data_IF_512586872531
#
_entry.id   IF_512586872531
#
_cell.length_a   1.000
_cell.length_b   1.000
_cell.length_c   1.000
_cell.angle_alpha   90.00
_cell.angle_beta   90.00
_cell.angle_gamma   90.00
#
_symmetry.space_group_name_H-M   'P 1'
#
loop_
_entity.id
_entity.type
_entity.pdbx_description
1 polymer ?
#
# COMPACT_ATOMS: atom_id res chain seq x y z
N UNK A 1 -28.45 -9.55 98.68
CA UNK A 1 -26.87 -8.90 98.54
C UNK A 1 -26.87 -7.92 97.57
N UNK A 2 -27.12 -7.15 96.42
CA UNK A 2 -26.18 -5.83 96.83
C UNK A 2 -25.22 -6.29 95.94
N UNK A 3 -25.00 -5.45 94.62
CA UNK A 3 -25.01 -3.83 94.84
C UNK A 3 -24.64 -3.20 93.24
N UNK A 4 -25.54 -1.94 93.08
CA UNK A 4 -25.11 -1.11 92.07
C UNK A 4 -23.78 -0.81 92.07
N UNK A 5 -23.70 -0.27 90.52
CA UNK A 5 -23.03 0.94 90.19
C UNK A 5 -22.96 0.80 88.23
N UNK A 6 -23.76 2.24 88.07
CA UNK A 6 -23.28 2.57 86.48
C UNK A 6 -21.97 2.93 86.53
N UNK A 7 -21.23 3.24 85.38
CA UNK A 7 -20.70 4.12 84.12
C UNK A 7 -20.37 3.88 82.85
N UNK A 8 -21.03 5.15 82.23
CA UNK A 8 -20.84 4.97 80.54
C UNK A 8 -19.59 4.40 80.15
N UNK A 9 -19.26 3.86 78.86
CA UNK A 9 -18.78 4.38 77.96
C UNK A 9 -19.29 3.65 76.48
N UNK A 10 -19.52 4.39 75.30
CA UNK A 10 -18.68 4.03 74.05
C UNK A 10 -20.07 3.23 73.30
N UNK A 11 -21.04 3.14 72.27
CA UNK A 11 -21.65 3.13 71.41
C UNK A 11 -20.36 3.11 70.05
N UNK A 12 -19.86 1.91 69.37
CA UNK A 12 -19.17 2.03 68.27
C UNK A 12 -19.81 0.51 67.93
N UNK A 13 -21.32 0.46 67.14
CA UNK A 13 -21.79 -0.34 66.05
C UNK A 13 -20.81 -0.58 64.76
N UNK A 14 -20.03 -1.49 64.28
CA UNK A 14 -19.43 -1.19 63.03
C UNK A 14 -20.02 -2.47 62.37
N UNK A 15 -21.01 -2.34 61.33
CA UNK A 15 -22.23 -3.12 60.74
C UNK A 15 -21.48 -3.79 59.41
N UNK A 16 -21.38 -4.47 58.84
CA UNK A 16 -20.74 -5.47 57.67
C UNK A 16 -21.34 -5.33 56.50
N UNK A 17 -21.39 -4.26 55.39
CA UNK A 17 -21.94 -3.94 54.73
C UNK A 17 -20.75 -4.18 52.82
N UNK A 18 -21.46 -5.12 52.86
CA UNK A 18 -21.47 -5.75 51.30
C UNK A 18 -21.95 -5.03 49.68
N UNK A 19 -20.90 -3.99 49.68
CA UNK A 19 -21.21 -3.08 48.56
C UNK A 19 -21.23 -4.00 47.10
N UNK A 20 -22.03 -3.07 46.71
CA UNK A 20 -22.55 -3.90 44.97
C UNK A 20 -21.87 -2.55 44.12
N UNK A 21 -21.66 -3.06 43.26
CA UNK A 21 -21.04 -1.43 41.92
C UNK A 21 -22.62 -0.95 41.89
N UNK A 22 -22.63 0.61 41.62
CA UNK A 22 -23.33 0.90 40.88
C UNK A 22 -22.75 1.42 39.31
N UNK A 23 -24.25 1.06 38.94
CA UNK A 23 -24.14 1.60 37.05
C UNK A 23 -24.01 3.01 37.08
N UNK A 24 -23.39 3.49 36.22
CA UNK A 24 -22.78 4.63 36.39
C UNK A 24 -23.73 5.34 35.12
N UNK A 25 -25.30 5.93 34.92
CA UNK A 25 -25.94 6.58 33.91
C UNK A 25 -25.45 7.59 33.17
N UNK A 26 -24.73 8.29 32.09
CA UNK A 26 -24.46 9.39 32.04
C UNK A 26 -25.33 9.22 30.74
N UNK A 27 -26.14 10.62 31.01
CA UNK A 27 -26.87 11.05 30.38
C UNK A 27 -26.18 12.02 29.11
N UNK A 28 -26.33 12.20 28.13
CA UNK A 28 -25.50 13.68 27.49
C UNK A 28 -26.32 14.18 27.01
N UNK A 29 -26.10 15.60 27.38
CA UNK A 29 -27.27 16.73 26.96
C UNK A 29 -27.41 17.18 25.53
N UNK A 30 -28.14 17.46 25.02
CA UNK A 30 -27.77 18.08 23.44
C UNK A 30 -27.12 19.48 23.51
N UNK A 31 -26.48 19.29 22.67
CA UNK A 31 -25.95 21.31 22.37
C UNK A 31 -26.56 21.53 21.19
N UNK A 32 -27.29 22.80 21.33
CA UNK A 32 -27.85 23.51 20.29
C UNK A 32 -26.74 24.46 20.03
N UNK A 33 -26.52 24.10 18.70
CA UNK A 33 -26.48 25.21 17.48
C UNK A 33 -25.42 26.43 17.46
N UNK A 34 -24.37 26.27 16.97
CA UNK A 34 -23.53 27.50 16.19
C UNK A 34 -23.42 27.19 14.73
N UNK A 35 -23.60 27.46 13.60
CA UNK A 35 -23.62 26.94 12.09
C UNK A 35 -21.98 27.71 11.55
N UNK A 36 -21.20 26.66 10.96
CA UNK A 36 -20.34 26.68 10.62
C UNK A 36 -19.96 25.92 9.20
N UNK A 37 -20.39 25.82 7.89
CA UNK A 37 -19.82 25.69 6.97
C UNK A 37 -19.60 24.28 6.97
N UNK A 38 -20.24 24.00 5.54
CA UNK A 38 -19.64 23.05 4.43
C UNK A 38 -18.90 21.85 4.25
N UNK A 39 -18.66 21.83 5.17
CA UNK A 39 -17.89 19.78 5.25
C UNK A 39 -17.98 19.01 6.34
N UNK A 40 -18.82 17.84 6.53
CA UNK A 40 -18.95 16.96 7.38
C UNK A 40 -18.29 16.51 8.19
N UNK A 41 -17.64 17.72 9.10
CA UNK A 41 -16.58 17.43 10.16
C UNK A 41 -17.21 16.90 11.05
N UNK A 42 -17.49 15.17 11.13
CA UNK A 42 -18.26 14.25 12.64
C UNK A 42 -17.52 15.01 13.73
N UNK A 43 -18.05 15.25 15.00
CA UNK A 43 -17.22 15.87 16.23
C UNK A 43 -16.50 14.03 16.63
N UNK A 44 -15.26 15.18 17.28
CA UNK A 44 -13.97 14.44 17.32
C UNK A 44 -14.57 13.16 18.23
N UNK A 45 -15.39 13.99 19.60
CA UNK A 45 -15.73 12.74 20.75
C UNK A 45 -16.37 11.61 20.32
N UNK A 46 -17.58 11.91 18.97
CA UNK A 46 -18.13 11.14 18.42
C UNK A 46 -17.51 9.99 18.00
N UNK A 47 -16.60 10.57 17.00
CA UNK A 47 -15.48 9.38 16.48
C UNK A 47 -14.91 8.52 17.34
N UNK A 48 -14.09 9.51 18.22
CA UNK A 48 -13.37 8.88 19.37
C UNK A 48 -14.28 7.17 19.71
N UNK A 49 -15.62 7.61 20.49
CA UNK A 49 -16.92 6.61 20.98
C UNK A 49 -16.96 5.16 20.04
N UNK A 50 -16.95 5.89 19.11
CA UNK A 50 -17.09 4.67 17.46
C UNK A 50 -16.12 3.74 17.22
N UNK A 51 -14.83 4.55 17.63
CA UNK A 51 -13.54 3.69 17.66
C UNK A 51 -13.01 3.04 18.50
N UNK A 52 -13.45 3.05 19.81
CA UNK A 52 -13.36 2.43 21.18
C UNK A 52 -14.46 1.42 20.98
N UNK A 53 -15.69 1.43 20.69
CA UNK A 53 -16.67 0.40 20.32
C UNK A 53 -16.06 -0.33 19.22
N UNK A 54 -15.31 -0.01 18.56
CA UNK A 54 -14.78 -0.88 17.24
C UNK A 54 -13.87 -1.99 17.86
N UNK A 55 -12.94 -1.42 19.04
CA UNK A 55 -11.70 -1.79 19.86
C UNK A 55 -12.08 -3.15 19.77
N UNK A 56 -13.03 -3.18 21.08
CA UNK A 56 -13.38 -3.78 21.96
C UNK A 56 -14.19 -4.92 21.30
N UNK A 57 -14.62 -4.73 20.16
CA UNK A 57 -15.26 -5.99 19.40
C UNK A 57 -13.88 -7.04 18.77
N UNK A 58 -12.88 -6.82 18.40
CA UNK A 58 -11.58 -7.27 17.90
C UNK A 58 -10.76 -8.08 18.87
N UNK A 59 -11.77 -8.60 19.74
CA UNK A 59 -11.08 -9.64 20.47
C UNK A 59 -10.49 -11.17 19.58
N UNK A 60 -11.19 -11.72 18.58
CA UNK A 60 -10.52 -12.83 17.92
C UNK A 60 -9.89 -12.55 16.71
N UNK A 61 -8.71 -13.20 16.45
CA UNK A 61 -7.79 -12.93 15.62
C UNK A 61 -8.46 -13.62 14.28
N UNK A 62 -8.91 -14.55 13.96
CA UNK A 62 -10.05 -15.04 13.39
C UNK A 62 -10.82 -13.96 12.55
N UNK A 63 -11.13 -13.25 13.44
CA UNK A 63 -12.80 -12.40 13.08
C UNK A 63 -12.33 -11.69 12.18
N UNK A 64 -11.60 -11.36 11.46
CA UNK A 64 -11.25 -10.16 10.21
C UNK A 64 -11.23 -11.30 9.45
N UNK A 65 -10.87 -12.51 9.03
CA UNK A 65 -10.58 -13.32 7.77
C UNK A 65 -12.49 -13.33 7.21
N UNK A 66 -13.65 -13.50 8.25
CA UNK A 66 -14.69 -13.29 8.16
C UNK A 66 -15.61 -11.75 7.87
N UNK A 67 -14.69 -10.89 7.63
CA UNK A 67 -14.90 -9.66 7.13
C UNK A 67 -14.82 -9.40 5.64
N UNK A 68 -15.88 -8.87 4.86
CA UNK A 68 -16.35 -8.55 3.67
C UNK A 68 -14.98 -7.67 2.99
N UNK A 69 -14.66 -6.62 4.13
CA UNK A 69 -13.64 -6.21 3.60
C UNK A 69 -12.28 -6.81 3.40
N UNK A 70 -11.89 -8.08 4.49
CA UNK A 70 -10.96 -8.64 3.67
C UNK A 70 -10.73 -9.35 2.54
N UNK A 71 -11.96 -9.58 2.02
CA UNK A 71 -12.33 -10.85 0.92
C UNK A 71 -12.37 -9.66 -0.57
N UNK A 72 -13.17 -8.53 -0.35
CA UNK A 72 -12.53 -7.33 -1.38
C UNK A 72 -11.24 -6.76 -1.37
N UNK A 73 -10.33 -6.87 -0.35
CA UNK A 73 -9.15 -6.48 -0.11
C UNK A 73 -8.73 -7.57 -1.00
N UNK A 74 -8.59 -8.79 -0.63
CA UNK A 74 -7.89 -9.66 -1.25
C UNK A 74 -8.43 -10.14 -2.60
N UNK A 75 -9.45 -10.03 -3.33
CA UNK A 75 -10.04 -10.20 -4.48
C UNK A 75 -8.99 -8.94 -5.45
N UNK A 76 -8.92 -7.58 -4.86
CA UNK A 76 -8.59 -6.38 -5.60
C UNK A 76 -7.28 -6.69 -5.78
N UNK A 77 -6.02 -7.38 -4.53
CA UNK A 77 -4.66 -8.03 -4.46
C UNK A 77 -4.49 -9.03 -5.90
N UNK A 78 -5.71 -9.79 -5.79
CA UNK A 78 -5.45 -11.09 -6.84
C UNK A 78 -5.40 -10.23 -8.94
N UNK A 79 -6.40 -9.12 -8.83
CA UNK A 79 -6.64 -8.42 -9.84
C UNK A 79 -5.63 -8.06 -10.09
N UNK A 80 -4.59 -6.85 -9.02
CA UNK A 80 -3.45 -6.41 -9.52
C UNK A 80 -2.18 -7.32 -9.87
N UNK A 81 -2.35 -8.11 -9.04
CA UNK A 81 -1.42 -9.64 -9.19
C UNK A 81 -1.40 -9.65 -10.31
N UNK A 82 -2.74 -10.29 -11.28
CA UNK A 82 -2.90 -10.28 -12.67
C UNK A 82 -2.49 -9.49 -13.88
N UNK A 83 -2.55 -8.15 -13.32
CA UNK A 83 -2.29 -6.95 -13.78
C UNK A 83 -0.69 -6.80 -14.18
N UNK A 84 -0.40 -7.02 -13.35
CA UNK A 84 1.22 -6.81 -13.31
C UNK A 84 1.98 -8.31 -13.95
N UNK A 85 1.43 -9.03 -13.66
CA UNK A 85 1.96 -10.65 -14.67
C UNK A 85 1.81 -10.20 -16.16
N UNK A 86 0.31 -9.18 -16.43
CA UNK A 86 0.19 -9.03 -17.85
C UNK A 86 0.95 -8.22 -18.46
N UNK A 87 1.55 -7.22 -17.71
CA UNK A 87 2.40 -6.07 -17.93
C UNK A 87 4.08 -6.60 -18.16
N UNK A 88 4.17 -7.73 -17.16
CA UNK A 88 5.27 -8.27 -17.40
C UNK A 88 5.43 -9.21 -19.06
N UNK A 89 4.27 -9.85 -19.47
CA UNK A 89 4.39 -10.47 -20.52
C UNK A 89 4.09 -9.79 -21.82
N UNK A 90 3.11 -9.01 -22.30
CA UNK A 90 3.27 -8.00 -22.70
C UNK A 90 4.56 -6.97 -22.77
N UNK A 91 5.42 -6.56 -22.29
CA UNK A 91 6.77 -5.94 -22.24
C UNK A 91 7.96 -7.58 -22.86
N UNK A 92 7.80 -8.77 -22.40
CA UNK A 92 8.68 -9.65 -22.94
C UNK A 92 7.93 -10.08 -24.58
N UNK A 93 6.80 -10.20 -24.66
CA UNK A 93 6.65 -9.83 -26.16
C UNK A 93 7.02 -8.94 -27.23
N UNK A 94 7.17 -7.52 -26.43
CA UNK A 94 6.92 -6.37 -27.34
C UNK A 94 9.01 -6.55 -27.32
N UNK A 95 9.92 -6.80 -26.39
CA UNK A 95 11.41 -7.07 -26.41
C UNK A 95 11.19 -8.15 -27.63
N UNK A 96 10.67 -9.32 -27.48
CA UNK A 96 10.90 -10.43 -28.60
C UNK A 96 10.69 -10.39 -30.06
N UNK A 97 9.67 -9.03 -30.12
CA UNK A 97 9.77 -7.99 -31.48
C UNK A 97 10.99 -7.28 -32.27
N UNK A 98 11.92 -7.16 -30.75
CA UNK A 98 12.87 -6.15 -31.28
C UNK A 98 12.78 -4.81 -30.78
N UNK A 99 11.38 -4.78 -30.19
CA UNK A 99 10.97 -3.05 -29.21
C UNK A 99 11.02 -3.08 -27.87
N UNK A 100 12.37 -2.55 -27.67
CA UNK A 100 12.68 -2.57 -25.78
C UNK A 100 12.38 -1.15 -25.57
N UNK A 101 11.35 0.00 -25.32
CA UNK A 101 11.48 1.00 -24.86
C UNK A 101 10.48 1.08 -23.97
N UNK A 102 11.26 0.92 -22.85
CA UNK A 102 10.75 0.49 -21.32
C UNK A 102 10.19 2.02 -21.24
N UNK A 103 11.13 2.60 -21.19
CA UNK A 103 10.55 4.45 -20.29
C UNK A 103 9.06 4.96 -21.64
N UNK A 104 9.12 4.65 -22.98
CA UNK A 104 8.17 5.42 -23.67
C UNK A 104 6.87 3.90 -23.41
N UNK A 105 6.99 2.88 -23.00
CA UNK A 105 5.85 1.94 -22.78
C UNK A 105 5.26 2.53 -21.08
N UNK A 106 5.89 2.82 -20.67
CA UNK A 106 4.94 3.30 -19.13
C UNK A 106 4.61 5.09 -19.34
N UNK A 107 5.05 5.67 -20.43
CA UNK A 107 4.78 7.07 -20.49
C UNK A 107 3.29 7.34 -20.92
N UNK A 108 2.74 6.48 -21.57
CA UNK A 108 1.55 6.32 -22.05
C UNK A 108 0.09 5.83 -20.68
N UNK A 109 0.91 5.26 -19.87
CA UNK A 109 0.18 5.21 -18.59
C UNK A 109 0.02 6.54 -17.84
N UNK A 110 1.47 7.20 -17.73
CA UNK A 110 1.14 8.69 -16.77
C UNK A 110 0.59 9.41 -17.78
N UNK A 111 0.38 9.46 -19.21
CA UNK A 111 -0.42 10.17 -20.06
C UNK A 111 -2.20 9.78 -19.62
N UNK A 112 -2.47 8.40 -19.84
CA UNK A 112 -3.69 8.16 -19.68
C UNK A 112 -4.22 8.53 -17.84
N UNK A 113 -3.18 7.96 -17.25
CA UNK A 113 -3.41 8.36 -15.63
C UNK A 113 -3.65 10.41 -15.42
N UNK A 114 -2.94 11.18 -16.00
CA UNK A 114 -2.58 12.63 -16.09
C UNK A 114 -4.31 13.04 -17.35
N UNK A 115 -4.88 12.17 -18.50
CA UNK A 115 -5.86 12.54 -18.95
C UNK A 115 -7.13 12.02 -18.11
N UNK A 116 -6.95 11.34 -17.12
CA UNK A 116 -8.51 10.78 -16.28
C UNK A 116 -8.50 11.80 -14.95
N UNK A 117 -7.61 11.81 -14.56
CA UNK A 117 -7.19 12.45 -12.52
C UNK A 117 -6.76 13.49 -12.70
N UNK A 118 -6.16 13.66 -13.69
CA UNK A 118 -5.74 15.86 -13.74
C UNK A 118 -6.66 16.54 -14.01
N UNK A 119 -7.25 15.96 -15.24
CA UNK A 119 -9.05 16.79 -15.26
C UNK A 119 -9.80 16.35 -14.31
N UNK A 120 -10.04 15.17 -13.75
CA UNK A 120 -10.87 15.11 -13.07
C UNK A 120 -10.55 15.98 -11.80
N UNK A 121 -9.55 16.08 -11.29
CA UNK A 121 -9.05 16.94 -9.81
C UNK A 121 -9.28 18.64 -10.62
N UNK A 122 -9.45 18.64 -11.93
CA UNK A 122 -9.14 20.07 -12.32
C UNK A 122 -10.93 20.92 -12.44
N UNK A 123 -11.46 19.64 -12.28
CA UNK A 123 -13.11 19.75 -12.69
C UNK A 123 -13.37 20.15 -11.32
N UNK A 124 -13.05 19.04 -10.19
CA UNK A 124 -13.46 19.39 -9.25
C UNK A 124 -13.25 20.42 -8.05
N UNK A 125 -11.52 20.60 -8.19
CA UNK A 125 -11.40 21.56 -7.41
C UNK A 125 -11.60 23.36 -8.08
N UNK A 126 -11.75 23.40 -9.38
CA UNK A 126 -11.13 24.51 -10.53
C UNK A 126 -9.78 24.66 -10.49
N UNK A 127 -9.61 25.91 -11.79
CA UNK A 127 -8.24 26.15 -11.96
C UNK A 127 -7.67 26.91 -10.74
N UNK A 128 -8.40 27.55 -9.79
CA UNK A 128 -7.55 28.18 -8.83
C UNK A 128 -6.67 27.67 -7.81
N UNK A 129 -7.65 26.54 -7.44
CA UNK A 129 -7.32 25.92 -6.23
C UNK A 129 -6.36 24.67 -6.77
N UNK A 130 -6.88 24.30 -7.76
CA UNK A 130 -5.59 23.76 -8.61
C UNK A 130 -4.10 23.90 -8.94
N UNK A 131 -4.16 25.37 -9.17
CA UNK A 131 -2.91 26.36 -9.30
C UNK A 131 -2.26 26.52 -7.77
N UNK A 132 -3.10 26.13 -7.22
CA UNK A 132 -2.61 26.43 -5.65
C UNK A 132 -2.02 25.56 -4.87
N UNK A 133 -2.41 24.43 -5.27
CA UNK A 133 -1.89 22.91 -5.02
C UNK A 133 -0.83 22.61 -5.39
N UNK A 134 -0.73 23.00 -6.84
CA UNK A 134 0.69 22.48 -7.81
C UNK A 134 1.74 23.48 -7.11
N UNK A 135 1.10 24.92 -6.47
CA UNK A 135 2.61 25.71 -6.61
C UNK A 135 3.03 25.44 -4.74
N UNK A 136 1.81 24.87 -3.83
CA UNK A 136 1.90 24.60 -2.29
C UNK A 136 2.67 23.59 -2.23
N UNK A 137 1.99 22.20 -2.70
CA UNK A 137 1.91 20.53 -2.64
C UNK A 137 2.93 20.15 -3.71
N UNK A 138 3.19 20.49 -4.60
CA UNK A 138 3.57 20.16 -6.24
C UNK A 138 4.95 19.32 -5.82
N UNK A 139 5.79 20.15 -5.04
CA UNK A 139 7.00 19.41 -4.35
C UNK A 139 7.28 18.19 -4.14
N UNK A 140 5.81 17.91 -3.42
CA UNK A 140 5.51 16.37 -2.62
C UNK A 140 5.65 15.35 -3.46
N UNK A 141 4.25 15.81 -4.38
CA UNK A 141 4.09 15.34 -5.31
C UNK A 141 5.35 14.85 -6.42
N UNK A 142 5.97 15.70 -7.02
CA UNK A 142 7.40 15.94 -7.84
C UNK A 142 8.31 14.36 -7.08
N UNK A 143 8.13 14.59 -5.71
CA UNK A 143 8.96 13.67 -4.93
C UNK A 143 8.30 11.93 -5.10
N UNK A 144 7.24 11.92 -4.75
CA UNK A 144 6.08 10.71 -5.49
C UNK A 144 6.59 10.34 -6.60
N UNK A 145 6.07 11.31 -7.67
CA UNK A 145 6.36 10.74 -9.31
C UNK A 145 7.59 10.37 -9.43
N UNK A 146 8.54 11.35 -9.06
CA UNK A 146 10.18 10.60 -9.07
C UNK A 146 10.21 9.01 -8.93
N UNK A 147 10.40 9.22 -7.67
CA UNK A 147 10.27 7.78 -7.15
C UNK A 147 10.36 6.78 -8.01
N UNK A 148 8.31 6.87 -8.20
CA UNK A 148 8.04 5.90 -9.42
C UNK A 148 7.96 6.05 -10.73
N UNK A 149 8.58 6.55 -11.09
CA UNK A 149 9.11 6.68 -12.52
C UNK A 149 10.70 6.56 -12.39
N UNK A 150 11.34 6.46 -11.59
CA UNK A 150 12.21 6.04 -11.31
C UNK A 150 12.66 4.18 -11.13
N UNK A 151 11.96 4.19 -10.01
CA UNK A 151 11.78 2.68 -9.97
C UNK A 151 10.94 2.03 -10.99
N UNK A 152 10.39 2.45 -11.67
CA UNK A 152 10.28 1.58 -12.85
C UNK A 152 10.98 1.71 -14.17
N UNK A 153 11.99 2.42 -14.07
CA UNK A 153 13.03 2.77 -15.21
C UNK A 153 14.19 1.77 -14.73
N UNK A 154 14.21 1.84 -13.57
CA UNK A 154 15.47 1.00 -12.70
C UNK A 154 15.39 -0.85 -13.01
N UNK A 155 13.70 -1.07 -12.68
CA UNK A 155 13.37 -2.22 -12.73
C UNK A 155 13.55 -2.98 -14.09
N UNK A 156 12.74 -1.96 -15.06
CA UNK A 156 13.33 -2.39 -16.50
C UNK A 156 14.36 -2.24 -17.29
N UNK A 157 15.18 -1.34 -16.87
CA UNK A 157 16.80 -1.49 -17.11
C UNK A 157 17.03 -2.62 -16.46
N UNK A 158 17.05 -3.37 -15.64
CA UNK A 158 17.50 -4.14 -14.83
C UNK A 158 16.99 -5.81 -15.68
N UNK A 159 16.02 -6.10 -16.52
CA UNK A 159 15.54 -6.63 -17.05
C UNK A 159 16.55 -6.99 -18.50
N UNK A 160 17.21 -5.80 -19.07
CA UNK A 160 17.92 -6.19 -19.73
C UNK A 160 19.53 -7.09 -19.65
N UNK A 161 19.88 -7.17 -18.00
CA UNK A 161 20.92 -7.47 -17.67
C UNK A 161 20.99 -8.66 -16.98
N UNK A 162 19.62 -8.56 -16.15
CA UNK A 162 19.39 -10.80 -15.45
C UNK A 162 17.91 -11.00 -16.00
N UNK A 163 17.72 -11.93 -15.45
CA UNK A 163 16.44 -12.72 -15.83
C UNK A 163 15.31 -12.61 -15.23
N UNK A 164 14.00 -11.90 -15.83
CA UNK A 164 12.90 -11.54 -15.30
C UNK A 164 12.46 -12.60 -13.98
N UNK A 165 12.81 -13.57 -13.83
CA UNK A 165 12.65 -14.50 -12.90
C UNK A 165 13.50 -13.95 -11.52
N UNK A 166 14.88 -13.31 -11.52
CA UNK A 166 15.62 -13.21 -10.92
C UNK A 166 15.27 -11.73 -10.21
N UNK A 167 14.95 -10.76 -11.28
CA UNK A 167 14.26 -9.76 -10.97
C UNK A 167 13.01 -9.43 -10.03
N UNK A 168 12.29 -10.50 -10.23
CA UNK A 168 10.77 -10.58 -9.73
C UNK A 168 11.13 -11.20 -8.47
N UNK A 169 12.23 -12.11 -8.18
CA UNK A 169 12.76 -12.13 -6.52
C UNK A 169 13.50 -10.92 -5.93
N UNK A 170 14.06 -10.08 -6.77
CA UNK A 170 14.92 -8.81 -6.18
C UNK A 170 13.51 -8.12 -5.60
N UNK A 171 12.25 -7.80 -6.16
CA UNK A 171 10.87 -7.19 -5.68
C UNK A 171 10.57 -7.44 -4.41
N UNK A 172 11.24 -8.33 -3.73
CA UNK A 172 10.98 -8.98 -2.12
C UNK A 172 11.72 -8.20 -1.58
N UNK A 173 12.51 -7.17 -1.89
CA UNK A 173 13.23 -6.08 -1.43
C UNK A 173 12.17 -4.99 -1.02
N UNK A 174 11.56 -4.72 -1.98
CA UNK A 174 10.56 -3.60 -1.92
C UNK A 174 9.95 -3.61 -0.80
N UNK A 175 9.28 -5.56 -0.38
CA UNK A 175 8.66 -5.23 1.39
C UNK A 175 9.99 -4.96 2.42
N UNK A 176 10.96 -5.44 2.23
CA UNK A 176 11.78 -5.00 3.23
C UNK A 176 11.91 -2.76 3.30
N UNK A 177 12.08 -2.42 2.07
CA UNK A 177 12.22 -1.29 2.22
C UNK A 177 11.02 -0.72 2.85
N UNK A 178 9.80 -0.85 2.33
CA UNK A 178 8.44 -0.66 2.66
C UNK A 178 8.28 -1.11 4.50
N UNK A 179 8.42 -1.67 4.88
CA UNK A 179 9.15 -2.41 6.43
C UNK A 179 9.75 -1.27 7.18
N UNK A 180 10.56 -0.93 6.94
CA UNK A 180 11.47 -0.01 7.66
C UNK A 180 11.01 1.25 7.20
N UNK A 181 10.85 1.85 5.88
CA UNK A 181 10.43 3.41 5.77
C UNK A 181 8.72 3.60 6.56
N UNK A 182 7.99 2.85 6.63
CA UNK A 182 7.17 2.37 7.47
C UNK A 182 7.42 2.65 8.83
N UNK A 183 9.04 1.94 9.59
CA UNK A 183 9.07 2.09 10.80
C UNK A 183 9.08 3.03 11.11
N UNK A 184 10.27 3.96 10.35
CA UNK A 184 11.34 4.74 10.57
C UNK A 184 10.45 6.19 10.48
N UNK A 185 9.33 6.35 9.11
CA UNK A 185 8.70 7.70 8.91
C UNK A 185 7.48 7.88 9.49
N UNK A 186 6.61 6.65 9.25
CA UNK A 186 5.41 6.39 9.90
C UNK A 186 5.15 5.94 11.28
N UNK A 187 6.44 5.47 12.21
CA UNK A 187 6.55 5.63 13.16
C UNK A 187 5.53 4.23 13.59
N UNK A 188 5.41 3.51 12.60
CA UNK A 188 4.36 1.84 12.74
C UNK A 188 5.45 1.33 13.79
N UNK A 189 4.80 0.22 14.77
CA UNK A 189 6.06 -0.67 15.72
C UNK A 189 5.45 -1.97 15.22
N UNK A 190 6.80 -2.73 15.47
CA UNK A 190 6.68 -3.51 14.73
C UNK A 190 7.50 -4.58 15.61
N UNK A 191 6.78 -6.16 15.77
CA UNK A 191 7.27 -7.13 16.85
C UNK A 191 8.36 -7.56 16.79
N UNK A 192 9.08 -8.11 17.48
CA UNK A 192 10.70 -9.01 17.32
C UNK A 192 10.42 -10.23 16.39
N UNK A 193 9.25 -10.94 15.90
CA UNK A 193 8.74 -12.01 15.45
C UNK A 193 8.54 -11.58 13.58
N UNK A 194 8.08 -9.87 13.60
CA UNK A 194 8.45 -9.34 12.28
C UNK A 194 9.23 -9.28 12.24
N UNK A 195 10.03 -8.93 12.63
CA UNK A 195 12.01 -8.28 12.60
C UNK A 195 13.21 -10.05 12.36
N UNK A 196 12.38 -10.78 12.67
CA UNK A 196 12.64 -12.12 12.50
C UNK A 196 12.32 -12.39 11.34
N UNK A 197 11.17 -12.18 10.71
CA UNK A 197 10.42 -12.69 9.50
C UNK A 197 11.33 -11.55 8.38
N UNK A 198 11.63 -10.46 8.56
CA UNK A 198 12.10 -9.32 7.52
C UNK A 198 13.75 -10.26 7.62
N UNK A 199 14.39 -10.15 8.78
CA UNK A 199 15.72 -11.09 8.33
C UNK A 199 16.06 -12.26 7.65
N UNK A 200 14.78 -13.14 8.03
CA UNK A 200 14.54 -14.72 6.92
C UNK A 200 14.49 -14.01 5.60
N UNK A 201 13.41 -13.03 5.21
CA UNK A 201 13.85 -12.60 3.74
C UNK A 201 15.13 -11.90 3.01
N UNK A 202 16.14 -11.48 4.04
CA UNK A 202 17.17 -10.64 3.60
C UNK A 202 18.15 -11.62 3.13
N UNK A 203 18.16 -12.94 4.34
CA UNK A 203 18.62 -13.77 3.91
C UNK A 203 18.54 -14.91 2.63
N UNK A 204 17.04 -14.78 2.01
CA UNK A 204 16.84 -15.54 1.02
C UNK A 204 17.61 -15.23 0.01
N UNK A 205 17.50 -13.83 0.18
CA UNK A 205 17.59 -12.62 -1.25
C UNK A 205 19.17 -12.60 -0.96
N UNK A 206 19.86 -12.74 -0.06
CA UNK A 206 21.63 -12.56 0.32
C UNK A 206 21.96 -13.85 -0.53
N UNK A 207 21.69 -15.08 -0.03
CA UNK A 207 21.41 -16.27 -0.97
C UNK A 207 21.44 -16.64 -2.50
N UNK A 208 20.30 -15.66 -3.26
CA UNK A 208 20.13 -15.61 -4.71
C UNK A 208 21.36 -14.86 -5.22
N UNK A 209 21.74 -13.10 -4.36
CA UNK A 209 22.27 -12.79 -5.38
C UNK A 209 24.19 -13.33 -5.20
N UNK A 210 24.27 -14.59 -3.91
CA UNK A 210 25.52 -14.78 -3.86
C UNK A 210 25.31 -16.41 -4.65
N UNK A 211 24.51 -16.59 -5.29
CA UNK A 211 23.87 -17.82 -6.26
C UNK A 211 24.34 -17.32 -7.37
N UNK A 212 23.81 -15.80 -7.75
CA UNK A 212 23.90 -15.50 -9.15
C UNK A 212 25.46 -15.25 -9.11
N UNK A 213 26.30 -14.48 -8.43
CA UNK A 213 27.86 -14.42 -8.38
C UNK A 213 28.70 -15.64 -8.78
N UNK A 214 28.07 -16.49 -7.95
CA UNK A 214 29.26 -17.96 -8.28
C UNK A 214 28.85 -18.75 -9.29
N UNK A 215 27.49 -18.43 -9.60
CA UNK A 215 27.10 -19.50 -10.79
C UNK A 215 27.65 -19.44 -12.16
N UNK A 216 27.63 -18.09 -12.47
CA UNK A 216 28.33 -16.93 -13.79
C UNK A 216 28.13 -18.19 -15.21
N UNK A 217 26.78 -18.90 -15.04
CA UNK A 217 27.22 -20.24 -16.24
C UNK A 217 25.92 -20.55 -16.67
N UNK A 218 25.15 -19.37 -16.88
CA UNK A 218 24.14 -19.48 -18.06
C UNK A 218 23.86 -18.17 -19.42
N UNK A 219 24.72 -17.78 -19.67
CA UNK A 219 24.62 -17.51 -21.21
C UNK A 219 25.54 -15.83 -21.01
N UNK A 220 25.77 -15.47 -19.88
CA UNK A 220 25.67 -14.07 -20.08
C UNK A 220 27.29 -13.79 -18.97
N UNK A 221 28.48 -12.75 -19.64
CA UNK A 221 29.09 -12.08 -18.45
C UNK A 221 28.51 -11.83 -17.32
N UNK A 222 29.69 -12.26 -16.46
CA UNK A 222 28.96 -12.14 -14.82
C UNK A 222 29.09 -11.09 -14.18
N UNK A 223 30.50 -10.09 -14.44
CA UNK A 223 29.69 -8.94 -14.24
C UNK A 223 28.95 -8.03 -14.79
N UNK A 224 27.63 -8.62 -16.21
CA UNK A 224 26.96 -8.28 -16.43
C UNK A 224 25.51 -8.26 -15.57
N UNK A 225 25.48 -9.62 -15.50
CA UNK A 225 24.18 -10.45 -14.05
C UNK A 225 23.87 -9.48 -13.17
N UNK A 226 25.17 -9.24 -12.29
CA UNK A 226 25.19 -8.54 -10.74
C UNK A 226 24.83 -7.30 -11.52
N UNK A 227 25.06 -6.57 -12.39
CA UNK A 227 24.62 -5.16 -12.91
C UNK A 227 23.72 -5.25 -12.75
N UNK A 228 22.64 -5.98 -13.59
CA UNK A 228 20.92 -6.15 -13.66
C UNK A 228 20.60 -6.48 -12.24
N UNK A 229 21.27 -7.07 -11.45
CA UNK A 229 20.47 -7.16 -10.05
C UNK A 229 20.79 -6.18 -8.89
N UNK A 230 21.68 -4.96 -8.68
CA UNK A 230 21.82 -3.98 -7.88
C UNK A 230 21.07 -2.96 -9.16
N UNK A 231 20.49 -2.92 -10.17
CA UNK A 231 19.71 -2.23 -11.01
C UNK A 231 18.65 -2.91 -10.30
N UNK A 232 18.13 -4.13 -10.20
CA UNK A 232 17.12 -4.42 -9.60
C UNK A 232 16.41 -3.92 -8.17
N UNK A 233 17.90 -4.14 -7.51
CA UNK A 233 17.66 -3.56 -6.29
C UNK A 233 17.42 -2.52 -5.87
N UNK A 234 17.90 -0.93 -6.41
CA UNK A 234 17.97 0.30 -6.87
C UNK A 234 16.28 0.61 -6.87
N UNK A 235 15.75 -0.28 -8.22
CA UNK A 235 14.32 -0.02 -8.65
C UNK A 235 13.19 -0.52 -7.97
N UNK A 236 13.38 -1.59 -7.05
CA UNK A 236 12.81 -2.24 -5.88
C UNK A 236 13.00 -1.24 -4.42
N UNK A 237 14.11 -0.96 -4.40
CA UNK A 237 13.73 0.96 -3.16
C UNK A 237 13.27 1.49 -3.19
N UNK A 238 12.98 2.22 -4.58
CA UNK A 238 12.12 3.24 -5.05
C UNK A 238 10.67 2.58 -5.24
N UNK A 239 10.29 1.76 -5.72
CA UNK A 239 9.08 0.97 -5.40
C UNK A 239 8.37 1.17 -3.64
N UNK A 240 9.43 0.29 -3.10
CA UNK A 240 9.60 0.49 -1.74
C UNK A 240 8.81 2.07 -0.83
N UNK A 241 9.77 2.86 -1.15
CA UNK A 241 9.48 4.21 -1.38
C UNK A 241 8.09 4.89 -1.60
N UNK A 242 8.25 4.81 -2.88
CA UNK A 242 6.85 4.86 -3.59
C UNK A 242 5.64 4.61 -2.65
N UNK A 243 5.34 3.27 -2.41
CA UNK A 243 4.45 2.95 -2.10
C UNK A 243 4.36 3.36 -0.57
N UNK A 244 5.29 3.61 0.52
CA UNK A 244 4.93 4.04 1.51
C UNK A 244 3.95 5.59 1.28
N UNK A 245 5.20 6.39 0.49
CA UNK A 245 4.58 7.81 -0.01
C UNK A 245 3.12 7.90 -0.18
N UNK A 246 2.84 7.09 -1.31
CA UNK A 246 1.48 6.61 -2.29
C UNK A 246 0.65 6.73 -0.99
N UNK A 247 0.81 5.57 -0.24
CA UNK A 247 0.08 5.13 1.35
C UNK A 247 -0.36 6.30 1.86
N UNK A 248 0.85 7.07 2.43
CA UNK A 248 0.47 8.20 3.25
C UNK A 248 -0.23 9.27 2.58
N UNK A 249 0.38 9.45 1.20
CA UNK A 249 -0.98 10.74 0.40
C UNK A 249 -2.45 10.27 0.60
N UNK A 250 -2.44 8.66 -0.46
CA UNK A 250 -3.45 8.55 -0.67
C UNK A 250 -4.47 8.84 0.89
N UNK A 251 -4.24 8.41 1.98
CA UNK A 251 -4.79 8.52 3.42
C UNK A 251 -5.16 10.11 4.06
N UNK A 252 -4.56 11.06 3.18
CA UNK A 252 -5.01 12.10 3.69
C UNK A 252 -5.54 13.02 2.12
N UNK A 253 -5.34 12.65 1.39
CA UNK A 253 -5.46 13.56 0.30
C UNK A 253 -7.06 12.55 -0.64
N UNK A 254 -7.94 12.73 -1.29
CA UNK A 254 -8.24 12.02 -2.59
C UNK A 254 -7.80 11.17 -3.46
N UNK A 255 -7.44 10.09 -3.78
CA UNK A 255 -6.95 9.29 -4.48
C UNK A 255 -7.01 10.04 -6.21
N UNK A 256 -7.75 10.70 -6.61
CA UNK A 256 -7.72 11.10 -7.63
C UNK A 256 -7.14 12.19 -7.77
N UNK A 257 -6.63 12.95 -6.82
CA UNK A 257 -5.32 13.93 -6.50
C UNK A 257 -4.33 13.73 -6.75
N UNK A 258 -4.00 12.86 -5.75
CA UNK A 258 -2.52 11.79 -5.64
C UNK A 258 -2.20 11.11 -7.40
N UNK A 259 -2.94 10.62 -7.86
CA UNK A 259 -3.15 9.91 -9.00
C UNK A 259 -3.04 10.55 -10.57
N UNK A 260 -3.69 12.04 -10.44
CA UNK A 260 -3.99 13.06 -11.12
C UNK A 260 -2.03 13.95 -11.44
N UNK A 261 -1.56 13.94 -9.75
CA UNK A 261 -0.45 14.59 -10.04
C UNK A 261 0.90 13.40 -10.11
N UNK A 262 0.64 12.50 -9.64
CA UNK A 262 1.42 11.35 -10.47
C UNK A 262 1.33 11.03 -11.68
N UNK A 263 0.57 11.49 -12.43
CA UNK A 263 0.70 11.29 -13.90
C UNK A 263 1.14 12.62 -14.66
N UNK A 264 0.67 13.88 -14.02
CA UNK A 264 1.41 15.05 -14.56
C UNK A 264 2.95 14.75 -14.53
N UNK A 265 3.38 14.59 -13.42
CA UNK A 265 4.43 14.99 -13.01
C UNK A 265 5.44 13.99 -13.36
N UNK A 266 4.94 12.97 -13.45
CA UNK A 266 5.56 11.22 -14.11
C UNK A 266 4.96 11.36 -15.46
N UNK A 267 4.53 12.21 -16.04
CA UNK A 267 5.07 12.56 -18.13
C UNK A 267 6.23 13.21 -18.37
N UNK A 268 6.22 14.54 -16.97
CA UNK A 268 7.46 15.17 -17.19
C UNK A 268 8.73 14.48 -17.18
N UNK A 269 8.89 13.64 -16.05
CA UNK A 269 10.23 12.73 -15.55
C UNK A 269 10.34 12.04 -16.28
N UNK A 270 9.29 11.07 -16.90
CA UNK A 270 9.40 10.05 -17.34
C UNK A 270 10.20 10.07 -18.95
N UNK A 271 9.27 11.33 -20.10
CA UNK A 271 9.55 11.53 -20.48
C UNK A 271 11.34 12.36 -20.82
N UNK A 272 11.06 12.97 -19.78
CA UNK A 272 13.29 13.46 -19.73
C UNK A 272 13.97 12.40 -19.74
N UNK A 273 13.66 11.07 -18.70
CA UNK A 273 14.41 10.04 -18.57
C UNK A 273 14.05 9.21 -20.04
N UNK A 274 13.28 8.51 -20.66
CA UNK A 274 13.10 8.36 -22.27
C UNK A 274 13.66 9.47 -23.25
N UNK A 275 13.68 10.53 -23.00
CA UNK A 275 14.76 11.05 -24.21
C UNK A 275 16.25 11.03 -24.09
N UNK A 276 16.19 11.00 -22.49
CA UNK A 276 18.03 10.94 -22.39
C UNK A 276 18.41 9.18 -22.95
N UNK A 277 17.91 8.62 -22.07
CA UNK A 277 18.55 7.18 -21.99
C UNK A 277 17.52 6.75 -23.35
N UNK A 278 16.38 6.10 -23.49
CA UNK A 278 16.17 5.77 -24.42
C UNK A 278 16.27 6.28 -25.53
N UNK A 279 17.04 7.24 -26.63
CA UNK A 279 17.38 7.58 -27.75
C UNK A 279 17.82 6.83 -28.58
N UNK A 280 18.27 5.73 -28.54
CA UNK A 280 19.15 5.10 -29.45
C UNK A 280 17.97 4.03 -29.64
N UNK A 281 17.52 3.39 -28.63
CA UNK A 281 15.85 2.07 -28.40
C UNK A 281 15.28 2.47 -29.79
N UNK A 282 14.85 3.60 -30.00
CA UNK A 282 14.11 4.28 -30.92
C UNK A 282 14.72 3.93 -32.25
N UNK A 283 15.41 4.17 -32.34
CA UNK A 283 16.43 4.12 -33.95
C UNK A 283 16.29 3.07 -34.45
N UNK A 284 16.62 1.64 -33.34
CA UNK A 284 15.97 0.42 -33.58
C UNK A 284 14.42 0.15 -33.55
N UNK A 285 13.35 0.28 -33.56
CA UNK A 285 12.58 0.41 -33.02
C UNK A 285 11.57 -0.88 -34.43
N UNK A 286 11.10 -1.51 -34.41
CA UNK A 286 10.45 -1.67 -35.34
C UNK A 286 8.77 -1.64 -34.98
N UNK A 287 8.02 -0.50 -35.91
CA UNK A 287 6.41 -0.27 -35.34
C UNK A 287 5.47 -0.94 -36.84
N UNK A 288 4.90 -2.03 -35.88
CA UNK A 288 4.07 -3.22 -36.51
C UNK A 288 2.77 -2.99 -34.95
N UNK A 289 1.22 -3.38 -36.42
CA UNK A 289 0.18 -3.14 -35.77
C UNK A 289 0.39 -4.29 -34.51
N UNK A 290 1.11 -5.41 -34.56
CA UNK A 290 1.18 -5.84 -33.02
C UNK A 290 2.01 -5.30 -31.86
N UNK A 291 2.69 -4.43 -32.45
CA UNK A 291 3.52 -4.05 -31.32
C UNK A 291 2.35 -2.85 -30.67
N UNK A 292 2.01 -1.91 -31.56
CA UNK A 292 0.98 -1.17 -31.17
C UNK A 292 -0.24 -1.83 -29.91
N UNK A 293 -0.22 -3.17 -30.43
CA UNK A 293 -1.65 -3.97 -29.55
C UNK A 293 -1.06 -4.16 -28.15
N UNK A 294 0.27 -4.75 -28.34
CA UNK A 294 0.91 -4.83 -26.97
C UNK A 294 1.39 -3.96 -25.95
N UNK A 295 1.70 -2.38 -26.49
CA UNK A 295 1.40 -0.77 -25.91
C UNK A 295 0.52 -1.19 -25.46
N UNK A 296 -1.06 -0.94 -26.31
CA UNK A 296 -2.17 -0.75 -25.70
C UNK A 296 -2.64 -1.84 -24.78
N UNK A 297 -2.45 -3.12 -24.59
CA UNK A 297 -2.57 -4.21 -23.44
C UNK A 297 -1.85 -4.04 -22.26
N UNK A 298 -0.61 -3.23 -22.17
CA UNK A 298 0.08 -2.97 -21.20
C UNK A 298 -0.34 -1.78 -20.60
N UNK A 299 -0.30 -0.68 -21.14
CA UNK A 299 -1.37 0.66 -20.91
C UNK A 299 -2.76 0.15 -20.37
N UNK A 300 -3.24 -0.46 -20.44
CA UNK A 300 -4.39 -1.22 -20.11
C UNK A 300 -4.54 -1.42 -18.56
N UNK A 301 -3.53 -2.65 -18.83
CA UNK A 301 -2.99 -3.61 -17.12
C UNK A 301 -2.68 -2.52 -16.33
N UNK A 302 -1.66 -1.51 -17.15
CA UNK A 302 -0.85 -0.96 -16.14
C UNK A 302 -2.08 0.70 -15.51
N UNK A 303 -2.73 1.16 -15.81
CA UNK A 303 -3.82 1.68 -15.25
C UNK A 303 -4.62 1.57 -15.06
N UNK A 304 -5.22 0.10 -15.30
CA UNK A 304 -6.19 -1.03 -14.11
C UNK A 304 -5.21 -0.82 -12.47
N UNK A 305 -4.26 -1.29 -13.11
CA UNK A 305 -3.25 -1.28 -11.47
C UNK A 305 -3.11 -0.32 -11.02
N UNK A 306 -2.68 0.95 -11.34
CA UNK A 306 -2.76 2.51 -11.00
C UNK A 306 -4.03 2.63 -10.36
N UNK A 307 -4.79 2.31 -11.02
CA UNK A 307 -7.02 3.20 -10.83
C UNK A 307 -6.99 2.21 -9.15
N UNK A 308 -6.47 0.96 -8.97
CA UNK A 308 -6.93 0.49 -7.85
C UNK A 308 -5.80 0.04 -6.82
N UNK A 309 -4.54 0.23 -6.85
CA UNK A 309 -3.27 0.22 -6.05
C UNK A 309 -3.95 1.52 -4.90
N UNK A 310 -4.26 2.47 -4.82
CA UNK A 310 -4.97 3.16 -4.06
C UNK A 310 -6.02 2.89 -3.30
N UNK A 311 -6.96 1.80 -3.67
CA UNK A 311 -7.81 1.63 -2.85
C UNK A 311 -7.12 0.42 -1.93
N UNK A 312 -6.15 -0.39 -2.30
CA UNK A 312 -5.61 -1.23 -1.25
C UNK A 312 -4.53 -0.29 -0.54
N UNK A 313 -4.24 0.50 -0.77
CA UNK A 313 -3.25 0.84 -0.01
C UNK A 313 -3.92 1.84 1.08
N UNK A 314 -4.76 2.07 0.93
CA UNK A 314 -6.05 3.04 1.81
C UNK A 314 -6.88 2.13 2.62
N UNK A 315 -7.32 0.80 2.30
CA UNK A 315 -7.85 -0.05 3.11
C UNK A 315 -7.04 -1.38 3.93
N UNK A 316 -6.22 -1.55 3.57
CA UNK A 316 -4.85 -2.01 3.98
C UNK A 316 -3.69 -1.16 4.10
N UNK A 317 -2.20 -2.24 4.25
CA UNK A 317 -1.17 -1.08 4.08
C UNK A 317 -0.28 -1.44 2.96
N UNK A 318 0.89 -0.51 2.34
CA UNK A 318 1.75 -0.79 1.25
C UNK A 318 2.39 -2.20 1.53
N UNK A 319 2.87 -2.95 3.13
CA UNK A 319 3.09 -3.82 3.22
C UNK A 319 2.06 -5.65 3.00
N UNK A 320 0.67 -4.98 2.78
CA UNK A 320 0.21 -5.66 2.51
C UNK A 320 -0.61 -5.70 0.85
N UNK A 321 -0.04 -4.93 0.83
CA UNK A 321 -0.31 -4.46 -1.14
C UNK A 321 0.91 -5.36 -1.78
N UNK A 322 2.49 -5.59 -1.20
CA UNK A 322 3.49 -5.52 -1.55
C UNK A 322 3.13 -7.37 -1.49
N UNK A 323 2.72 -8.07 -0.29
CA UNK A 323 2.69 -9.06 -0.11
C UNK A 323 1.45 -9.47 -1.94
N UNK A 324 0.79 -8.88 -1.81
CA UNK A 324 -1.00 -9.33 -2.86
C UNK A 324 -0.11 -9.50 -4.18
N UNK A 325 0.98 -8.99 -4.49
CA UNK A 325 1.35 -8.70 -6.32
C UNK A 325 2.45 -10.27 -5.81
N UNK A 326 2.71 -10.80 -4.76
CA UNK A 326 3.72 -11.86 -4.89
C UNK A 326 3.46 -12.96 -5.08
N UNK A 327 1.63 -13.26 -5.53
CA UNK A 327 1.07 -14.38 -5.79
C UNK A 327 1.16 -13.71 -7.49
N UNK A 328 1.64 -13.10 -8.08
CA UNK A 328 1.87 -12.36 -9.75
C UNK A 328 3.33 -13.07 -9.65
N UNK A 329 3.91 -13.26 -8.91
CA UNK A 329 5.33 -14.10 -9.05
C UNK A 329 4.99 -15.69 -9.44
N UNK A 330 3.92 -16.55 -8.62
CA UNK A 330 3.32 -17.56 -9.05
C UNK A 330 3.07 -17.56 -10.75
N UNK A 331 2.25 -16.45 -10.66
CA UNK A 331 1.76 -16.36 -12.14
C UNK A 331 2.56 -16.29 -13.48
N UNK A 332 3.72 -15.45 -12.83
CA UNK A 332 4.71 -15.08 -14.04
C UNK A 332 5.43 -15.81 -14.14
N UNK A 333 5.75 -17.48 -13.43
CA UNK A 333 6.61 -18.35 -13.46
C UNK A 333 5.88 -18.90 -14.09
N UNK A 334 4.43 -19.70 -14.12
CA UNK A 334 3.68 -20.15 -14.98
C UNK A 334 3.58 -20.23 -16.52
N UNK A 335 3.57 -18.53 -16.63
CA UNK A 335 3.35 -17.93 -18.17
C UNK A 335 4.88 -18.01 -18.46
N UNK A 336 6.09 -17.87 -17.64
CA UNK A 336 7.66 -17.75 -18.11
C UNK A 336 7.83 -19.92 -18.45
N UNK A 337 7.30 -20.37 -17.75
CA UNK A 337 7.73 -21.99 -18.14
C UNK A 337 6.63 -22.35 -19.58
N UNK A 338 5.67 -22.35 -19.48
CA UNK A 338 4.42 -22.75 -20.08
C UNK A 338 4.18 -21.89 -21.62
N UNK A 339 4.75 -20.34 -21.36
CA UNK A 339 4.45 -19.43 -22.65
C UNK A 339 5.71 -19.60 -23.33
N UNK A 340 6.86 -19.40 -22.43
CA UNK A 340 7.95 -18.89 -23.02
C UNK A 340 9.25 -19.75 -23.08
N UNK A 341 8.49 -20.91 -22.35
CA UNK A 341 9.75 -21.96 -22.26
C UNK A 341 10.62 -21.98 -21.45
N UNK A 342 10.75 -20.85 -20.53
CA UNK A 342 11.90 -20.77 -20.00
C UNK A 342 12.42 -21.95 -18.60
N UNK A 343 13.73 -22.12 -18.55
CA UNK A 343 14.12 -23.43 -17.94
C UNK A 343 14.50 -22.96 -15.92
N UNK A 344 14.07 -23.37 -14.63
CA UNK A 344 14.02 -22.97 -13.73
C UNK A 344 15.35 -23.59 -13.35
N UNK A 345 16.21 -22.73 -12.75
CA UNK A 345 17.30 -23.56 -11.85
C UNK A 345 17.16 -23.55 -10.69
N UNK A 346 17.87 -24.85 -9.77
CA UNK A 346 17.88 -25.35 -8.92
C UNK A 346 17.37 -24.56 -7.66
N UNK A 347 17.99 -23.30 -6.96
CA UNK A 347 18.43 -22.76 -6.49
C UNK A 347 16.89 -21.59 -6.21
N UNK A 348 16.56 -21.28 -7.35
CA UNK A 348 15.27 -20.45 -7.22
C UNK A 348 13.80 -21.18 -6.44
N UNK A 349 13.42 -22.19 -6.50
CA UNK A 349 12.64 -22.48 -5.64
C UNK A 349 13.00 -22.45 -4.09
N UNK A 350 14.22 -23.03 -4.27
CA UNK A 350 14.78 -22.72 -2.41
C UNK A 350 14.85 -21.35 -1.76
N UNK A 351 15.43 -20.40 -2.68
CA UNK A 351 14.75 -18.85 -2.19
C UNK A 351 13.49 -18.54 -2.42
N UNK A 352 12.83 -18.82 -2.93
CA UNK A 352 11.31 -18.94 -2.75
C UNK A 352 10.83 -19.28 -1.67
N UNK A 353 11.05 -20.59 -1.39
CA UNK A 353 10.13 -21.42 -0.46
C UNK A 353 10.87 -20.17 1.11
N UNK A 354 12.19 -20.07 1.20
CA UNK A 354 12.45 -19.15 2.36
C UNK A 354 11.35 -17.95 1.83
N UNK A 355 11.76 -17.31 0.79
CA UNK A 355 11.19 -15.78 0.98
C UNK A 355 9.18 -16.14 1.87
N UNK A 356 8.36 -17.12 1.27
CA UNK A 356 7.33 -17.25 1.74
C UNK A 356 7.38 -17.79 3.18
N UNK A 357 8.50 -18.64 3.55
CA UNK A 357 8.16 -19.24 5.18
C UNK A 357 8.44 -17.61 5.77
N UNK A 358 9.52 -16.63 5.63
CA UNK A 358 9.59 -15.38 6.26
C UNK A 358 8.70 -14.27 6.16
N UNK A 359 7.74 -14.49 5.21
CA UNK A 359 6.74 -13.87 4.96
C UNK A 359 5.41 -14.17 6.00
N UNK A 360 5.16 -15.32 5.97
CA UNK A 360 3.99 -16.17 6.92
C UNK A 360 4.59 -16.31 8.51
N UNK A 361 5.80 -16.15 8.62
CA UNK A 361 6.29 -16.04 10.01
C UNK A 361 5.95 -14.12 10.14
N UNK A 362 6.23 -13.71 9.67
CA UNK A 362 5.89 -11.91 9.59
C UNK A 362 4.43 -11.47 10.02
N UNK A 363 3.89 -12.31 8.82
CA UNK A 363 1.97 -12.24 9.14
C UNK A 363 1.55 -12.74 10.29
N UNK A 364 2.30 -14.37 10.64
CA UNK A 364 1.72 -14.90 11.86
C UNK A 364 1.80 -13.93 13.09
N UNK A 365 2.62 -13.53 12.93
CA UNK A 365 3.11 -12.58 14.37
C UNK A 365 2.79 -10.98 14.14
N UNK A 366 2.58 -10.80 13.05
CA UNK A 366 1.70 -9.36 12.90
C UNK A 366 0.13 -9.34 13.48
N UNK A 367 -0.34 -8.61 13.81
CA UNK A 367 -1.83 -8.53 14.04
C UNK A 367 -2.49 -8.02 12.94
N UNK A 368 -2.23 -8.90 11.58
CA UNK A 368 -2.69 -8.23 9.82
C UNK A 368 -4.72 -7.63 10.24
N UNK A 369 -4.87 -7.58 11.40
CA UNK A 369 -6.33 -7.19 11.68
C UNK A 369 -6.76 -5.96 12.12
N UNK A 370 -5.78 -4.65 11.48
CA UNK A 370 -5.87 -3.78 12.27
C UNK A 370 -5.67 -2.63 11.14
N UNK A 371 -5.36 -2.54 9.65
CA UNK A 371 -4.25 -2.05 8.87
C UNK A 371 -5.24 -1.33 8.39
N UNK A 372 -6.20 -0.43 7.81
CA UNK A 372 -7.24 0.52 8.20
C UNK A 372 -6.94 1.68 9.06
N UNK A 373 -6.41 1.61 10.46
CA UNK A 373 -5.91 2.57 11.21
C UNK A 373 -4.99 3.25 11.27
N UNK A 374 -4.23 4.25 10.59
CA UNK A 374 -3.29 4.35 10.35
C UNK A 374 -2.60 5.66 11.42
N UNK A 375 -1.17 5.26 11.99
CA UNK A 375 -1.39 5.66 13.61
C UNK A 375 -0.61 7.49 12.79
N UNK A 376 -0.26 7.70 11.83
CA UNK A 376 0.14 9.08 11.16
C UNK A 376 -1.21 10.21 11.23
N UNK A 377 -2.65 9.46 11.02
CA UNK A 377 -3.51 10.54 10.97
C UNK A 377 -3.94 10.70 11.94
N UNK A 378 -3.62 10.08 13.24
CA UNK A 378 -4.26 11.08 14.49
C UNK A 378 -4.58 9.48 15.14
N UNK A 379 -5.34 9.77 16.65
CA UNK A 379 -5.48 8.49 17.25
C UNK A 379 -7.49 8.31 16.80
N UNK A 380 -8.08 9.72 16.75
CA UNK A 380 -9.20 9.70 15.47
C UNK A 380 -9.61 9.70 14.23
N UNK A 381 -8.27 9.43 13.60
CA UNK A 381 -8.01 9.43 11.95
C UNK A 381 -8.71 10.68 11.55
N UNK A 382 -8.76 11.46 12.50
CA UNK A 382 -9.47 13.25 11.69
C UNK A 382 -9.00 13.98 10.72
N UNK A 383 -7.52 13.27 10.91
CA UNK A 383 -6.59 13.56 9.12
C UNK A 383 -6.81 12.90 8.43
N UNK A 384 -7.71 11.73 8.15
CA UNK A 384 -7.76 11.13 6.79
C UNK A 384 -9.26 11.45 6.05
N UNK A 385 -9.07 11.31 4.99
CA UNK A 385 -10.56 11.24 4.37
C UNK A 385 -11.53 10.40 4.17
N UNK A 386 -12.37 10.77 4.42
CA UNK A 386 -13.82 9.93 4.42
C UNK A 386 -13.84 9.21 3.17
N UNK A 387 -13.43 8.26 2.82
CA UNK A 387 -13.72 7.73 1.41
C UNK A 387 -14.02 5.90 1.39
N UNK A 388 -14.09 5.28 0.36
CA UNK A 388 -14.21 4.32 0.26
C UNK A 388 -13.39 3.12 0.87
N UNK A 389 -13.53 2.42 1.96
CA UNK A 389 -12.60 1.58 2.91
C UNK A 389 -11.81 2.15 3.88
N UNK A 390 -11.75 3.41 4.32
CA UNK A 390 -11.14 4.57 5.45
C UNK A 390 -12.04 4.32 6.50
N UNK A 391 -10.93 3.87 7.73
CA UNK A 391 -11.24 3.74 9.13
C UNK A 391 -12.11 5.09 9.35
N UNK A 392 -11.65 5.91 8.87
CA UNK A 392 -13.08 7.15 8.93
C UNK A 392 -14.56 6.97 8.40
N UNK A 393 -14.49 6.39 7.56
CA UNK A 393 -15.95 6.06 6.96
C UNK A 393 -16.30 5.02 7.87
N UNK A 394 -15.61 3.94 8.32
CA UNK A 394 -16.22 3.25 9.19
C UNK A 394 -16.66 3.57 10.57
N UNK A 395 -16.09 4.74 11.19
CA UNK A 395 -16.25 5.31 12.78
C UNK A 395 -17.59 5.81 12.38
N UNK A 396 -17.63 6.99 10.94
CA UNK A 396 -18.89 7.37 10.57
C UNK A 396 -20.47 6.59 10.29
N UNK A 397 -19.51 5.85 9.71
CA UNK A 397 -21.00 4.91 9.66
C UNK A 397 -21.27 3.77 11.17
N UNK A 398 -20.63 3.88 11.86
CA UNK A 398 -20.61 3.39 12.85
C UNK A 398 -21.66 4.37 14.35
N UNK A 399 -20.81 5.44 14.40
CA UNK A 399 -21.50 6.65 14.65
C UNK A 399 -22.72 7.08 13.98
N UNK A 400 -23.49 6.97 12.77
CA UNK A 400 -24.50 6.80 12.35
C UNK A 400 -25.85 5.83 12.83
N UNK A 401 -25.07 4.26 13.10
CA UNK A 401 -25.51 3.35 13.38
C UNK A 401 -25.68 3.65 14.92
N UNK A 402 -24.92 4.35 15.61
CA UNK A 402 -25.37 4.48 16.83
C UNK A 402 -26.20 5.72 17.50
N UNK A 403 -26.68 6.62 16.10
CA UNK A 403 -27.71 7.59 16.49
C UNK A 403 -26.82 8.91 16.81
N UNK A 404 -25.70 8.29 16.96
CA UNK A 404 -24.65 10.02 17.64
C UNK A 404 -24.45 10.76 16.23
N UNK A 405 -24.85 10.89 15.20
CA UNK A 405 -24.42 11.45 13.59
C UNK A 405 -26.00 11.93 13.19
N UNK A 406 -26.56 12.98 13.04
CA UNK A 406 -27.73 13.01 12.04
C UNK A 406 -27.51 12.58 10.73
N UNK A 407 -28.50 12.36 10.28
CA UNK A 407 -29.01 12.29 8.54
C UNK A 407 -28.73 13.39 7.76
N UNK A 408 -27.84 13.94 7.97
CA UNK A 408 -27.52 14.70 6.68
C UNK A 408 -27.51 13.69 5.30
N UNK A 409 -29.09 14.39 4.88
CA UNK A 409 -28.33 14.31 3.67
C UNK A 409 -28.43 13.83 2.22
N UNK A 410 -29.03 13.39 1.53
CA UNK A 410 -29.43 12.52 0.13
C UNK A 410 -28.98 14.37 -0.57
N UNK A 411 -27.78 14.30 -1.00
CA UNK A 411 -27.37 15.27 -2.10
C UNK A 411 -26.77 15.06 -3.37
N UNK A 412 -27.50 15.00 -4.59
CA UNK A 412 -27.20 14.28 -5.80
C UNK A 412 -25.58 14.64 -6.07
#
# INVERSE_FOLDING_TARGET
>A
MASSKHIDEGVAELDTGVETPKAVNQQVRPVTGEETDGSGEVDTAVLEHAIEAIEEKKKAWYAYFLTRDFWIVLLLGQILALCITATNTFSTLLVNKGTSIPAFQTLFNYIVLAAIYTTYTVYRYGFKKYFKLLLVDGWKYILLSFMDVEGNYFTVLAYRYTNILSAQLINFWSIVCVVIVSFTLLRVRYKLAQIAGILICCGGMGILLASDHITGSNGGDPPTQVKGDLFALVGATFYGLSNVFEEWFVSKRPAYEVLGMLGLFGIIINGITAAIFDRSSFRGATWDGQVGGYIVGYTIALAIFYSLAPLILRMASAAFFDISLLTGNFWGVIIGIRVFGQTIYYLYPIAFVLIILGLITYFLAGSMLGDSFKPWLGKNQEKGVAGLGTAKLRAVQQARREGLVGNDGEAV
#
